data_IF_587598856317
#
_entry.id   IF_587598856317
#
_cell.length_a   1.000
_cell.length_b   1.000
_cell.length_c   1.000
_cell.angle_alpha   90.00
_cell.angle_beta   90.00
_cell.angle_gamma   90.00
#
_symmetry.space_group_name_H-M   'P 1'
#
loop_
_entity.id
_entity.type
_entity.pdbx_description
1 polymer ?
#
# COMPACT_ATOMS: atom_id res chain seq x y z
N UNK A 1 -10.75 23.12 -9.70
CA UNK A 1 -11.88 21.95 -8.90
C UNK A 1 -10.89 20.85 -8.81
N UNK A 2 -10.88 20.17 -7.69
CA UNK A 2 -10.02 18.97 -6.78
C UNK A 2 -11.07 18.06 -6.18
N UNK A 3 -11.29 16.58 -6.82
CA UNK A 3 -11.98 15.71 -6.31
C UNK A 3 -10.91 15.32 -5.49
N UNK A 4 -11.46 14.70 -4.06
CA UNK A 4 -10.92 13.66 -2.83
C UNK A 4 -11.81 12.55 -2.76
N UNK A 5 -10.91 11.71 -3.04
CA UNK A 5 -11.44 10.37 -2.88
C UNK A 5 -10.57 8.88 -1.59
N UNK A 6 -11.75 8.33 -0.88
CA UNK A 6 -11.17 7.79 0.01
C UNK A 6 -10.66 6.60 -0.82
N UNK A 7 -9.06 5.78 -0.47
CA UNK A 7 -9.00 4.59 -0.91
C UNK A 7 -9.73 3.14 -0.65
N UNK A 8 -9.19 2.28 -0.85
CA UNK A 8 -9.83 0.90 -0.43
C UNK A 8 -8.80 -0.04 -0.68
N UNK A 9 -9.54 -1.47 0.69
CA UNK A 9 -8.55 -2.30 1.67
C UNK A 9 -8.11 -2.99 0.18
N UNK A 10 -9.02 -3.46 -0.41
CA UNK A 10 -8.37 -4.22 -1.53
C UNK A 10 -7.68 -3.50 -3.16
N UNK A 11 -6.19 -4.26 -3.16
CA UNK A 11 -5.75 -3.77 -4.34
C UNK A 11 -5.57 -5.03 -5.20
N UNK A 12 -5.12 -4.85 -6.56
CA UNK A 12 -5.15 -5.60 -7.97
C UNK A 12 -4.05 -5.21 -8.84
N UNK A 13 -2.78 -5.81 -9.61
CA UNK A 13 -2.22 -5.10 -10.13
C UNK A 13 -1.72 -5.79 -11.60
N UNK A 14 -3.04 -6.19 -11.87
CA UNK A 14 -3.13 -6.65 -12.87
C UNK A 14 -3.90 -5.88 -14.46
N UNK A 15 -3.99 -4.51 -14.07
CA UNK A 15 -4.78 -3.65 -14.76
C UNK A 15 -3.37 -3.12 -15.37
N UNK A 16 -3.31 -2.60 -16.52
CA UNK A 16 -2.30 -2.25 -17.60
C UNK A 16 -2.72 -0.60 -17.55
N UNK A 17 -1.95 0.24 -16.64
CA UNK A 17 -1.61 1.68 -16.88
C UNK A 17 -1.73 2.31 -18.49
N UNK A 18 -2.84 2.61 -18.89
CA UNK A 18 -3.56 3.04 -20.71
C UNK A 18 -2.96 4.18 -20.68
N UNK A 19 -1.99 4.09 -21.16
CA UNK A 19 -0.99 5.35 -22.00
C UNK A 19 -0.81 6.45 -21.01
N UNK A 20 -1.13 6.45 -19.56
CA UNK A 20 -1.05 7.56 -18.55
C UNK A 20 0.68 7.94 -18.24
N UNK A 21 0.64 9.17 -18.52
CA UNK A 21 2.42 9.12 -17.60
C UNK A 21 2.06 8.80 -16.01
N UNK A 22 2.94 7.71 -15.83
CA UNK A 22 3.21 7.72 -14.34
C UNK A 22 4.00 8.52 -13.61
N UNK A 23 3.52 9.26 -12.01
CA UNK A 23 4.32 9.61 -11.01
C UNK A 23 4.50 8.97 -10.58
N UNK A 24 5.85 10.11 -9.37
CA UNK A 24 6.24 9.06 -7.85
C UNK A 24 5.30 10.22 -6.99
N UNK A 25 4.81 9.26 -5.79
CA UNK A 25 4.63 10.12 -4.63
C UNK A 25 5.50 11.05 -4.07
N UNK A 26 4.87 12.14 -3.59
CA UNK A 26 5.48 13.05 -2.91
C UNK A 26 5.90 12.87 -1.51
N UNK A 27 4.94 12.39 -0.53
CA UNK A 27 5.21 12.01 0.33
C UNK A 27 6.13 11.07 1.02
N UNK A 28 7.21 10.50 0.47
CA UNK A 28 7.94 9.61 0.53
C UNK A 28 8.77 8.86 1.91
N UNK A 29 9.09 10.09 1.92
CA UNK A 29 9.99 10.77 3.66
C UNK A 29 8.90 9.91 4.54
N UNK A 30 7.89 10.79 4.60
CA UNK A 30 6.63 10.61 5.75
C UNK A 30 5.93 9.46 5.18
N UNK A 31 5.89 8.79 4.45
CA UNK A 31 5.73 7.17 4.36
C UNK A 31 6.60 6.32 4.42
N UNK A 32 8.26 6.61 5.02
CA UNK A 32 8.91 6.10 5.41
C UNK A 32 9.14 5.63 6.75
N UNK A 33 8.87 6.68 7.34
CA UNK A 33 8.86 6.83 8.93
C UNK A 33 8.04 5.65 9.55
N UNK A 34 6.91 5.73 8.60
CA UNK A 34 5.34 4.79 9.26
C UNK A 34 5.78 3.41 8.61
N UNK A 35 6.40 3.22 7.78
CA UNK A 35 7.09 2.04 7.57
C UNK A 35 8.28 1.65 8.48
N UNK A 36 8.97 2.06 9.11
CA UNK A 36 9.72 2.53 9.70
C UNK A 36 9.02 1.53 11.11
N UNK A 37 7.23 1.94 11.53
CA UNK A 37 7.17 1.38 12.92
C UNK A 37 6.39 0.39 12.39
N UNK A 38 5.67 -0.09 11.46
CA UNK A 38 4.81 -0.97 11.00
C UNK A 38 5.78 -2.41 10.57
N UNK A 39 6.80 -2.45 9.98
CA UNK A 39 7.71 -3.23 9.92
C UNK A 39 8.21 -4.03 11.58
N UNK A 40 8.29 -3.01 12.28
CA UNK A 40 8.66 -3.61 13.51
C UNK A 40 7.79 -4.34 14.48
N UNK A 41 6.63 -4.26 13.42
CA UNK A 41 5.37 -4.92 14.69
C UNK A 41 5.76 -6.12 14.46
N UNK A 42 4.80 -7.16 15.62
CA UNK A 42 4.61 -8.87 15.52
C UNK A 42 3.46 -9.04 14.86
N UNK A 43 3.09 -10.15 13.89
CA UNK A 43 1.76 -10.61 13.45
C UNK A 43 0.56 -10.24 14.13
N UNK A 44 0.67 -10.35 15.58
CA UNK A 44 -0.62 -10.46 16.55
C UNK A 44 -0.60 -8.59 17.02
N UNK A 45 0.12 -8.20 16.88
CA UNK A 45 0.11 -6.35 17.63
C UNK A 45 -0.36 -6.08 15.78
N UNK A 46 0.03 -5.85 14.80
CA UNK A 46 -0.59 -5.45 13.72
C UNK A 46 -2.05 -6.46 13.44
N UNK A 47 -2.21 -7.38 13.68
CA UNK A 47 -3.97 -8.32 13.57
C UNK A 47 -4.90 -7.12 14.45
N UNK A 48 -3.69 -7.05 15.63
CA UNK A 48 -5.19 -6.26 17.11
C UNK A 48 -5.23 -4.85 16.36
N UNK A 49 -4.46 -4.11 15.56
CA UNK A 49 -4.17 -2.83 15.78
C UNK A 49 -4.92 -2.18 13.95
N UNK A 50 -4.86 -3.64 13.32
CA UNK A 50 -5.98 -3.01 12.15
C UNK A 50 -7.28 -4.23 12.05
N UNK A 51 -7.09 -4.91 13.07
CA UNK A 51 -8.10 -5.62 13.02
C UNK A 51 -8.61 -6.52 12.01
N UNK A 52 -7.48 -7.37 12.07
CA UNK A 52 -7.01 -8.46 10.61
C UNK A 52 -7.64 -9.56 11.26
N UNK A 53 -7.96 -10.19 10.12
CA UNK A 53 -7.59 -11.94 10.59
C UNK A 53 -5.99 -12.08 10.62
N UNK A 54 -5.99 -13.83 11.07
CA UNK A 54 -4.58 -14.04 11.31
C UNK A 54 -3.70 -13.56 9.82
N UNK A 55 -4.03 -14.46 8.75
CA UNK A 55 -3.77 -14.56 7.35
C UNK A 55 -3.51 -13.37 6.71
N UNK A 56 -4.84 -11.92 7.38
CA UNK A 56 -4.55 -10.57 6.39
C UNK A 56 -2.95 -10.16 7.46
N UNK A 57 -3.00 -10.66 8.58
CA UNK A 57 -2.17 -10.13 9.30
C UNK A 57 -1.07 -10.35 8.91
N UNK A 58 -0.71 -11.72 8.67
CA UNK A 58 0.38 -12.53 8.28
C UNK A 58 0.71 -11.76 6.44
N UNK A 59 -0.15 -11.36 5.62
CA UNK A 59 0.01 -11.17 4.54
C UNK A 59 0.41 -9.17 4.40
N UNK A 60 0.04 -8.88 5.48
CA UNK A 60 0.20 -7.16 6.03
C UNK A 60 1.70 -7.18 6.30
N UNK A 61 2.17 -8.10 6.99
CA UNK A 61 4.10 -8.17 7.79
C UNK A 61 4.91 -8.68 6.33
N UNK A 62 4.52 -9.37 5.75
CA UNK A 62 5.12 -9.73 4.21
C UNK A 62 5.28 -8.41 3.15
N UNK A 63 4.37 -7.71 3.10
CA UNK A 63 3.99 -6.43 2.56
C UNK A 63 5.09 -5.24 2.47
N UNK A 64 4.69 -5.22 4.25
CA UNK A 64 5.64 -4.02 4.94
C UNK A 64 7.31 -4.67 5.14
N UNK A 65 7.32 -5.88 5.29
CA UNK A 65 8.90 -6.03 4.80
C UNK A 65 9.64 -6.07 3.68
N UNK A 66 8.35 -6.19 2.85
CA UNK A 66 8.72 -6.21 1.48
C UNK A 66 8.91 -4.58 0.35
N UNK A 67 8.49 -3.78 1.19
CA UNK A 67 8.31 -2.31 0.75
C UNK A 67 9.38 -1.56 0.62
N UNK A 68 9.33 -0.94 0.00
CA UNK A 68 10.84 0.04 -0.37
C UNK A 68 10.43 1.41 -0.92
N UNK A 69 10.68 2.21 -0.41
CA UNK A 69 10.69 3.81 -0.79
C UNK A 69 10.64 4.45 -2.12
N UNK A 70 11.34 3.49 -2.90
CA UNK A 70 11.14 4.29 -4.46
C UNK A 70 10.33 3.19 -4.98
N UNK A 71 9.26 3.29 -6.00
CA UNK A 71 7.81 2.59 -6.55
C UNK A 71 8.90 1.54 -7.46
N UNK A 72 9.25 0.60 -7.32
CA UNK A 72 9.51 -0.43 -8.06
C UNK A 72 8.80 -0.68 -10.04
N UNK A 73 9.58 -1.91 -10.89
CA UNK A 73 8.67 -2.03 -12.05
C UNK A 73 7.12 -2.31 -11.91
N UNK A 74 7.21 -3.01 -10.74
CA UNK A 74 6.11 -3.87 -10.36
C UNK A 74 5.07 -2.82 -9.68
N UNK A 75 5.45 -1.80 -9.40
CA UNK A 75 4.32 -0.91 -8.78
C UNK A 75 3.35 -0.37 -10.01
N UNK A 76 2.43 -0.84 -9.35
CA UNK A 76 0.65 -0.09 -9.85
C UNK A 76 0.45 1.25 -10.13
N UNK A 77 0.22 2.11 -11.11
CA UNK A 77 -0.66 3.46 -10.66
C UNK A 77 -1.87 3.52 -9.66
N UNK A 78 -1.83 4.00 -8.17
CA UNK A 78 -2.82 4.28 -7.28
C UNK A 78 -4.25 4.17 -7.89
N UNK A 79 -5.00 4.69 -8.93
CA UNK A 79 -5.93 5.11 -9.32
C UNK A 79 -6.64 3.63 -9.80
N UNK A 80 -5.18 2.86 -10.86
CA UNK A 80 -5.81 1.10 -10.93
C UNK A 80 -5.66 0.66 -10.45
N UNK A 81 -4.61 0.47 -9.32
CA UNK A 81 -4.39 -0.77 -8.01
C UNK A 81 -5.91 -0.81 -6.63
N UNK A 82 -6.00 0.26 -6.74
CA UNK A 82 -7.44 0.33 -5.81
C UNK A 82 -8.43 -0.48 -6.21
N UNK A 83 -9.11 -1.18 -5.51
CA UNK A 83 -10.12 -2.00 -6.11
C UNK A 83 -11.04 -2.14 -4.99
N UNK A 84 -12.48 -1.89 -5.63
CA UNK A 84 -13.52 -1.36 -4.42
C UNK A 84 -14.29 -0.74 -4.72
N UNK A 85 -16.02 -0.82 -4.23
CA UNK A 85 -16.58 0.31 -4.34
C UNK A 85 -16.66 1.20 -3.24
#
# INVERSE_FOLDING_TARGET
>A
MLLLLSPAKKMGFDAPARGLRLTKPRLLQDSSELMGVLSALSQDELAALMKLSPALAELGIERNAAWVCHPKQDSGPALFSFRGA
#
